data_IF_262519082260
#
_entry.id   IF_262519082260
#
_cell.length_a   1.000
_cell.length_b   1.000
_cell.length_c   1.000
_cell.angle_alpha   90.00
_cell.angle_beta   90.00
_cell.angle_gamma   90.00
#
_symmetry.space_group_name_H-M   'P 1'
#
loop_
_entity.id
_entity.type
_entity.pdbx_description
1 polymer ?
#
# COMPACT_ATOMS: atom_id res chain seq x y z
N UNK A 1 61.61 -30.65 61.89
CA UNK A 1 59.74 -30.14 61.82
C UNK A 1 59.34 -29.16 60.63
N UNK A 2 59.07 -30.41 60.15
CA UNK A 2 58.64 -29.79 58.23
C UNK A 2 57.30 -29.10 58.70
N UNK A 3 57.95 -27.79 57.75
CA UNK A 3 56.47 -27.08 57.40
C UNK A 3 55.64 -27.83 56.54
N UNK A 4 54.21 -27.69 56.42
CA UNK A 4 53.11 -28.14 55.37
C UNK A 4 53.50 -27.33 54.44
N UNK A 5 53.15 -27.78 53.15
CA UNK A 5 53.13 -26.70 51.65
C UNK A 5 51.87 -26.69 51.75
N UNK A 6 51.54 -25.56 50.91
CA UNK A 6 49.77 -24.88 50.56
C UNK A 6 49.79 -25.89 49.20
N UNK A 7 48.45 -25.98 49.29
CA UNK A 7 47.11 -26.94 48.42
C UNK A 7 47.02 -25.70 47.12
N UNK A 8 47.22 -25.58 46.16
CA UNK A 8 46.82 -24.72 44.69
C UNK A 8 45.38 -24.40 44.79
N UNK A 9 44.66 -23.97 45.30
CA UNK A 9 43.10 -23.58 44.85
C UNK A 9 43.46 -22.77 43.18
N UNK A 10 42.14 -23.89 42.43
CA UNK A 10 42.35 -23.72 41.17
C UNK A 10 40.95 -22.59 40.94
N UNK A 11 40.99 -21.53 40.90
CA UNK A 11 39.98 -20.63 40.35
C UNK A 11 39.26 -20.85 38.97
N UNK A 12 38.31 -21.86 38.93
CA UNK A 12 37.54 -21.82 37.58
C UNK A 12 37.24 -20.52 37.20
N UNK A 13 37.01 -20.06 36.01
CA UNK A 13 36.27 -18.49 35.42
C UNK A 13 35.55 -19.07 35.39
N UNK A 14 34.29 -19.10 35.38
CA UNK A 14 32.75 -19.34 34.77
C UNK A 14 32.49 -17.93 33.82
N UNK A 15 33.13 -18.41 32.61
CA UNK A 15 32.68 -17.20 31.43
C UNK A 15 31.14 -17.29 30.93
N UNK A 16 30.43 -16.16 31.69
CA UNK A 16 28.92 -15.69 31.59
C UNK A 16 28.89 -15.35 29.80
N UNK A 17 28.44 -16.22 29.25
CA UNK A 17 27.69 -16.16 28.03
C UNK A 17 26.81 -15.75 27.96
N UNK A 18 26.74 -14.30 27.74
CA UNK A 18 24.94 -13.38 28.02
C UNK A 18 24.92 -13.96 26.55
N UNK A 19 23.78 -14.42 26.37
CA UNK A 19 22.38 -14.85 25.24
C UNK A 19 21.60 -13.18 25.39
N UNK A 20 21.71 -12.98 24.21
CA UNK A 20 21.13 -11.80 23.95
C UNK A 20 19.59 -12.77 23.59
N UNK A 21 18.88 -12.36 24.76
CA UNK A 21 17.60 -12.52 24.17
C UNK A 21 16.80 -11.65 23.27
N UNK A 22 15.95 -11.82 22.63
CA UNK A 22 15.63 -10.85 21.70
C UNK A 22 14.94 -9.98 22.19
N UNK A 23 15.18 -8.64 21.79
CA UNK A 23 14.42 -7.66 22.87
C UNK A 23 12.87 -7.79 22.63
N UNK A 24 11.92 -7.24 23.25
CA UNK A 24 10.54 -7.73 23.17
C UNK A 24 9.87 -6.58 22.00
N UNK A 25 9.01 -6.23 21.50
CA UNK A 25 8.70 -5.67 20.65
C UNK A 25 8.18 -4.63 21.49
N UNK A 26 9.12 -3.41 20.75
CA UNK A 26 8.98 -2.08 21.30
C UNK A 26 7.49 -1.73 21.83
N UNK A 27 7.40 -1.54 22.98
CA UNK A 27 5.87 -1.37 23.46
C UNK A 27 5.38 0.19 23.02
N UNK A 28 5.52 0.73 21.92
CA UNK A 28 5.60 2.06 21.75
C UNK A 28 4.04 2.04 21.13
N UNK A 29 2.95 2.72 21.25
CA UNK A 29 1.71 2.28 20.52
C UNK A 29 1.95 2.59 18.91
N UNK A 30 1.77 1.98 17.81
CA UNK A 30 1.50 1.97 16.57
C UNK A 30 0.70 3.18 16.15
N UNK A 31 0.94 4.25 15.08
CA UNK A 31 1.04 5.60 14.47
C UNK A 31 -0.76 5.18 13.74
N UNK A 32 -1.44 6.03 13.92
CA UNK A 32 -3.13 6.09 13.53
C UNK A 32 -3.05 7.08 12.32
N UNK A 33 -3.58 7.06 11.33
CA UNK A 33 -3.94 8.36 10.20
C UNK A 33 -4.87 7.82 9.61
N UNK A 34 -6.61 8.72 9.74
CA UNK A 34 -7.05 7.94 8.66
C UNK A 34 -7.26 8.40 7.13
N UNK A 35 -7.63 7.42 6.72
CA UNK A 35 -7.40 8.02 5.09
C UNK A 35 -8.81 8.24 4.29
N UNK A 36 -9.05 9.04 3.24
CA UNK A 36 -9.94 9.33 2.52
C UNK A 36 -9.95 9.37 1.42
N UNK A 37 -10.96 8.56 0.75
CA UNK A 37 -10.90 8.74 -0.81
C UNK A 37 -11.57 9.56 -1.30
N UNK A 38 -10.82 10.73 -2.25
CA UNK A 38 -11.07 11.33 -3.22
C UNK A 38 -12.06 11.51 -4.45
N UNK A 39 -13.40 11.65 -4.13
CA UNK A 39 -14.34 11.68 -5.38
C UNK A 39 -14.05 11.91 -6.52
N UNK A 40 -13.34 13.25 -6.51
CA UNK A 40 -13.44 13.40 -8.29
C UNK A 40 -11.64 13.00 -8.91
N UNK A 41 -10.79 12.34 -7.96
CA UNK A 41 -9.77 11.42 -8.74
C UNK A 41 -9.64 9.74 -8.43
N UNK A 42 -10.80 9.39 -7.29
CA UNK A 42 -10.63 8.23 -6.97
C UNK A 42 -8.54 7.96 -6.11
N UNK A 43 -8.31 8.69 -6.33
CA UNK A 43 -6.94 8.49 -5.16
C UNK A 43 -7.35 8.48 -3.63
N UNK A 44 -5.97 8.18 -2.94
CA UNK A 44 -6.50 8.13 -1.39
C UNK A 44 -5.41 9.14 -0.91
N UNK A 45 -6.11 9.59 0.68
CA UNK A 45 -5.40 10.91 0.94
C UNK A 45 -5.37 10.97 2.36
N UNK A 46 -4.21 10.79 3.15
CA UNK A 46 -3.69 10.84 4.35
C UNK A 46 -3.67 12.53 5.13
N UNK A 47 -4.43 12.90 5.79
CA UNK A 47 -4.13 14.22 6.61
C UNK A 47 -2.67 14.20 7.38
N UNK A 48 -1.87 15.28 7.51
CA UNK A 48 -0.63 15.65 7.74
C UNK A 48 -0.43 16.40 8.79
N UNK A 49 -0.62 17.99 8.35
CA UNK A 49 -0.81 19.01 9.06
C UNK A 49 -1.78 20.50 8.26
N UNK A 50 -2.38 21.11 9.07
CA UNK A 50 -2.87 22.34 8.85
C UNK A 50 -4.08 22.43 7.95
N UNK A 51 -5.19 21.33 8.17
CA UNK A 51 -5.85 21.08 6.93
C UNK A 51 -5.45 20.34 5.13
N UNK A 52 -4.04 20.21 5.35
CA UNK A 52 -3.42 19.48 4.18
C UNK A 52 -3.04 18.10 4.29
N UNK A 53 -3.48 17.84 2.48
CA UNK A 53 -3.52 16.38 3.03
C UNK A 53 -2.46 15.50 1.78
N UNK A 54 -2.30 14.62 2.23
CA UNK A 54 -1.07 14.18 1.38
C UNK A 54 -1.17 12.83 0.14
N UNK A 55 -1.34 12.37 -1.10
CA UNK A 55 -1.85 11.26 -1.92
C UNK A 55 -1.23 10.10 -0.87
N UNK A 56 -1.41 9.20 -1.06
CA UNK A 56 -1.00 7.82 -0.91
C UNK A 56 -0.46 7.18 -2.33
N UNK A 57 0.63 7.02 -2.03
CA UNK A 57 1.40 6.16 -3.18
C UNK A 57 2.62 4.87 -2.73
N UNK A 58 1.85 3.24 -2.70
CA UNK A 58 2.19 2.51 -2.63
C UNK A 58 3.77 2.14 -3.02
N UNK A 59 3.84 2.53 -4.44
CA UNK A 59 5.13 2.45 -5.33
C UNK A 59 5.69 3.58 -5.06
N UNK A 60 5.65 4.96 -4.15
CA UNK A 60 6.82 6.30 -3.68
C UNK A 60 7.52 5.47 -3.01
N UNK A 61 8.75 6.32 -3.11
CA UNK A 61 10.24 5.69 -2.52
C UNK A 61 10.32 7.07 -1.71
N UNK A 62 9.33 8.38 -1.49
CA UNK A 62 10.14 9.31 -0.64
C UNK A 62 8.48 10.06 -0.61
N UNK A 63 8.54 10.68 0.98
CA UNK A 63 7.73 11.89 1.52
C UNK A 63 8.26 13.25 0.41
N UNK A 64 7.11 13.66 -0.09
CA UNK A 64 7.25 15.35 -0.43
C UNK A 64 5.89 16.47 -0.56
N UNK A 65 6.35 17.43 0.09
CA UNK A 65 5.58 18.39 0.28
C UNK A 65 6.07 20.07 -0.85
N UNK A 66 4.84 20.52 -0.65
CA UNK A 66 5.16 21.71 -1.12
C UNK A 66 5.61 22.56 0.26
N UNK A 67 6.79 23.47 -0.15
CA UNK A 67 7.58 23.76 0.52
C UNK A 67 6.41 24.84 1.86
N UNK A 68 6.87 24.39 2.43
CA UNK A 68 5.82 25.48 3.88
C UNK A 68 7.36 26.03 4.86
N UNK A 69 6.73 27.32 5.78
CA UNK A 69 7.49 28.14 5.99
C UNK A 69 8.13 27.59 7.05
N UNK A 70 7.90 26.11 7.84
CA UNK A 70 7.83 25.63 9.19
C UNK A 70 9.08 24.96 8.73
N UNK A 71 9.38 24.42 7.11
CA UNK A 71 10.33 23.10 6.81
C UNK A 71 11.67 23.80 6.94
N UNK A 72 12.45 22.92 8.38
CA UNK A 72 13.85 23.27 8.36
C UNK A 72 14.94 22.73 7.23
N UNK A 73 15.96 23.52 6.75
CA UNK A 73 16.66 23.24 5.85
C UNK A 73 17.38 21.83 5.78
N UNK A 74 17.25 20.78 5.49
CA UNK A 74 18.43 19.37 5.73
C UNK A 74 19.22 19.60 4.53
N UNK A 75 20.66 19.50 5.28
CA UNK A 75 21.62 20.27 4.74
C UNK A 75 22.67 18.47 4.70
N UNK A 76 21.73 17.88 3.73
CA UNK A 76 22.93 16.33 3.71
C UNK A 76 23.42 16.20 2.53
N UNK A 77 24.65 15.47 3.28
CA UNK A 77 25.64 15.79 1.73
C UNK A 77 25.45 14.19 0.77
N UNK A 78 26.15 14.08 -0.58
CA UNK A 78 25.71 13.22 -1.49
C UNK A 78 26.12 12.29 -0.77
N UNK A 79 27.03 12.13 0.26
CA UNK A 79 27.55 10.29 0.74
C UNK A 79 26.52 10.54 1.97
N UNK A 80 25.70 10.91 2.11
CA UNK A 80 24.74 10.81 3.41
C UNK A 80 24.21 9.36 3.26
N UNK A 81 23.22 9.03 4.31
CA UNK A 81 22.16 7.76 3.70
C UNK A 81 21.04 7.91 3.30
N UNK A 82 20.72 9.26 3.75
CA UNK A 82 19.09 9.89 3.17
C UNK A 82 19.65 10.62 1.93
N UNK A 83 20.36 10.87 1.62
CA UNK A 83 21.02 11.11 0.30
C UNK A 83 20.89 9.76 -0.78
N UNK A 84 21.40 8.71 -0.48
CA UNK A 84 21.53 7.38 -1.26
C UNK A 84 19.52 6.55 -1.17
N UNK A 85 19.12 6.83 -0.20
CA UNK A 85 17.56 6.41 0.19
C UNK A 85 17.00 7.56 -1.12
N UNK A 86 16.75 8.82 -1.20
CA UNK A 86 15.98 9.82 -1.62
C UNK A 86 16.43 9.88 -3.39
N UNK A 87 17.34 9.31 -3.34
CA UNK A 87 17.64 8.50 -5.12
C UNK A 87 17.74 7.01 -5.64
N UNK A 88 17.57 6.23 -4.72
CA UNK A 88 17.87 4.88 -5.26
C UNK A 88 16.63 4.25 -6.18
N UNK A 89 15.60 5.27 -6.60
CA UNK A 89 14.52 4.89 -7.25
C UNK A 89 13.82 6.23 -8.15
N UNK A 90 14.75 7.12 -8.61
CA UNK A 90 14.93 8.08 -9.46
C UNK A 90 13.79 7.40 -10.52
N UNK A 91 12.77 8.31 -10.88
CA UNK A 91 11.89 7.82 -12.34
C UNK A 91 12.82 8.38 -13.27
N UNK A 92 13.15 7.62 -14.22
CA UNK A 92 13.80 7.49 -15.22
C UNK A 92 13.56 9.06 -16.52
N UNK A 93 11.83 9.31 -16.18
CA UNK A 93 11.49 10.29 -17.10
C UNK A 93 11.51 11.89 -16.35
N UNK A 94 12.72 11.78 -14.95
CA UNK A 94 13.40 13.01 -14.77
C UNK A 94 14.55 13.16 -15.36
N UNK A 95 14.46 13.44 -16.19
CA UNK A 95 15.94 13.82 -17.73
C UNK A 95 16.96 14.89 -16.84
N UNK A 96 16.43 15.37 -15.46
CA UNK A 96 17.61 16.14 -15.16
C UNK A 96 18.79 15.38 -14.13
N UNK A 97 18.36 14.10 -14.70
CA UNK A 97 19.12 12.49 -13.72
C UNK A 97 20.55 12.61 -14.77
N UNK A 98 20.95 13.79 -14.68
CA UNK A 98 22.65 13.57 -15.38
C UNK A 98 23.87 14.81 -14.19
N UNK A 99 23.60 15.64 -13.59
CA UNK A 99 24.20 16.02 -12.66
C UNK A 99 25.03 15.64 -11.37
N UNK A 100 26.13 14.91 -11.29
CA UNK A 100 26.39 14.30 -10.20
C UNK A 100 26.23 15.23 -8.79
N UNK A 101 26.04 14.70 -8.11
CA UNK A 101 25.75 15.44 -6.52
C UNK A 101 27.07 16.08 -6.01
N UNK A 102 27.45 17.65 -5.99
CA UNK A 102 28.42 18.44 -6.08
C UNK A 102 29.01 18.39 -4.53
N UNK A 103 27.85 19.25 -3.47
CA UNK A 103 27.97 19.39 -2.44
C UNK A 103 26.84 18.80 -1.60
N UNK A 104 25.23 19.59 -2.13
CA UNK A 104 24.45 19.12 -1.22
C UNK A 104 23.38 18.08 -2.10
N UNK A 105 22.22 16.98 -1.71
CA UNK A 105 21.84 16.55 -1.72
C UNK A 105 20.57 17.13 -2.07
N UNK A 106 20.25 16.46 -3.58
CA UNK A 106 18.75 16.69 -3.90
C UNK A 106 17.95 15.22 -3.96
N UNK A 107 16.66 15.50 -3.94
CA UNK A 107 15.46 14.70 -3.88
C UNK A 107 14.73 14.39 -5.08
N UNK A 108 14.42 14.51 -5.95
CA UNK A 108 13.50 14.00 -7.57
C UNK A 108 12.04 13.59 -7.29
N UNK A 109 11.22 14.60 -6.10
CA UNK A 109 9.58 14.26 -6.41
C UNK A 109 9.08 13.79 -7.39
N UNK A 110 8.33 13.05 -7.53
CA UNK A 110 7.48 12.48 -8.76
C UNK A 110 5.82 12.49 -8.65
N UNK A 111 5.18 12.99 -9.35
CA UNK A 111 3.96 12.75 -9.52
C UNK A 111 3.48 11.72 -9.98
N UNK A 112 3.03 11.08 -9.27
CA UNK A 112 2.56 9.42 -9.73
C UNK A 112 1.32 9.45 -10.74
N UNK A 113 0.45 10.31 -11.10
CA UNK A 113 -0.66 10.94 -12.07
C UNK A 113 0.32 11.09 -13.09
N UNK A 114 1.04 12.33 -13.21
CA UNK A 114 1.31 13.16 -14.66
C UNK A 114 2.78 12.62 -14.86
N UNK A 115 3.33 12.16 -14.42
CA UNK A 115 4.84 11.41 -14.79
C UNK A 115 5.72 12.90 -14.44
N UNK A 116 5.59 13.13 -14.11
CA UNK A 116 5.91 15.57 -13.61
C UNK A 116 6.80 14.80 -12.23
N UNK A 117 7.76 15.66 -12.23
CA UNK A 117 8.64 15.58 -11.29
C UNK A 117 9.61 16.69 -11.21
N UNK A 118 10.44 17.08 -10.03
CA UNK A 118 11.58 18.12 -10.13
C UNK A 118 12.10 17.89 -9.12
N UNK A 119 13.82 18.85 -9.65
CA UNK A 119 14.77 18.80 -8.56
C UNK A 119 14.24 19.75 -7.01
N UNK A 120 14.64 18.52 -5.89
CA UNK A 120 14.08 19.32 -4.64
C UNK A 120 14.95 19.42 -3.57
N UNK A 121 15.14 20.50 -2.62
CA UNK A 121 15.96 20.19 -1.57
C UNK A 121 15.03 19.24 -0.36
N UNK A 122 16.19 18.61 0.26
CA UNK A 122 15.52 17.62 1.11
C UNK A 122 15.41 19.14 2.59
N UNK A 123 13.96 18.18 3.44
CA UNK A 123 13.91 19.42 4.72
C UNK A 123 13.08 18.68 5.88
N UNK A 124 13.80 18.72 6.98
CA UNK A 124 13.30 18.18 8.29
C UNK A 124 11.76 18.76 8.34
N UNK A 125 11.12 17.64 8.74
CA UNK A 125 9.39 18.42 8.80
C UNK A 125 8.74 17.65 9.56
N UNK A 126 8.04 17.86 10.02
CA UNK A 126 6.96 16.80 11.24
C UNK A 126 5.23 16.64 10.31
N UNK A 127 4.75 15.78 10.92
CA UNK A 127 3.27 15.62 10.43
C UNK A 127 2.52 15.05 11.93
N UNK A 128 1.05 15.44 12.12
CA UNK A 128 0.58 15.57 13.15
C UNK A 128 -0.43 13.89 12.84
N UNK A 129 -0.08 13.27 13.97
CA UNK A 129 -0.86 12.21 14.08
C UNK A 129 -1.58 11.68 15.61
N UNK A 130 -2.23 10.62 15.02
CA UNK A 130 -2.63 9.77 16.74
C UNK A 130 -1.75 8.42 16.77
N UNK A 131 -2.02 8.26 18.28
CA UNK A 131 -1.17 6.23 18.42
C UNK A 131 -2.56 6.07 18.40
N UNK A 132 -2.46 4.62 18.63
CA UNK A 132 -3.89 3.34 18.42
C UNK A 132 -3.03 2.51 19.25
N UNK A 133 -4.26 1.93 20.07
CA UNK A 133 -4.32 0.74 20.42
C UNK A 133 -4.68 -0.62 19.49
N UNK A 134 -5.19 0.32 18.49
CA UNK A 134 -6.13 -0.90 17.21
C UNK A 134 -7.68 -0.92 17.25
N UNK A 135 -8.38 -0.13 18.53
CA UNK A 135 -9.68 -0.05 18.64
C UNK A 135 -9.63 1.71 18.32
N UNK A 136 -9.28 2.52 19.03
CA UNK A 136 -9.33 3.93 19.39
C UNK A 136 -7.90 4.91 18.94
N UNK A 137 -7.80 6.39 18.36
CA UNK A 137 -6.90 7.22 18.60
C UNK A 137 -6.53 7.05 20.27
N UNK A 138 -5.29 7.56 20.35
CA UNK A 138 -4.92 7.09 22.15
C UNK A 138 -4.11 9.02 22.42
N UNK A 139 -3.48 9.27 21.69
CA UNK A 139 -2.24 10.35 21.83
C UNK A 139 -2.25 11.07 20.94
N UNK A 140 -2.24 12.19 20.33
CA UNK A 140 -1.97 12.74 19.37
C UNK A 140 -0.04 13.39 19.41
N UNK A 141 0.44 13.08 18.27
CA UNK A 141 1.77 12.78 18.02
C UNK A 141 2.47 13.32 16.70
N UNK A 142 3.73 13.90 16.82
CA UNK A 142 4.23 14.33 16.05
C UNK A 142 5.40 13.53 15.49
N UNK A 143 5.40 12.82 13.98
CA UNK A 143 6.37 12.20 13.56
C UNK A 143 7.27 13.40 12.64
N UNK A 144 8.43 12.90 13.32
CA UNK A 144 9.43 13.14 12.83
C UNK A 144 9.83 12.81 11.18
N UNK A 145 10.05 13.31 10.55
CA UNK A 145 10.62 13.18 9.03
C UNK A 145 11.36 14.35 8.54
N UNK A 146 11.95 13.31 7.12
CA UNK A 146 12.96 14.10 5.93
C UNK A 146 11.64 14.06 4.92
N UNK A 147 11.43 15.29 4.02
CA UNK A 147 10.49 15.34 2.90
C UNK A 147 11.45 15.81 2.20
N UNK A 148 11.05 15.81 0.60
CA UNK A 148 11.09 16.69 -0.56
C UNK A 148 10.47 17.93 -0.27
N UNK A 149 11.59 19.42 -0.57
CA UNK A 149 10.00 20.50 -0.94
C UNK A 149 9.91 20.62 -2.35
N UNK A 150 8.86 19.88 -2.56
CA UNK A 150 8.48 20.48 -4.11
C UNK A 150 7.63 21.53 -4.52
N UNK A 151 8.05 21.99 -5.59
CA UNK A 151 7.30 23.31 -6.50
C UNK A 151 5.64 23.10 -6.80
N UNK A 152 5.07 24.06 -6.50
CA UNK A 152 3.57 23.68 -6.67
C UNK A 152 3.36 22.99 -8.03
N UNK A 153 3.97 23.42 -9.02
CA UNK A 153 3.41 23.05 -10.34
C UNK A 153 3.39 21.20 -10.51
N UNK A 154 3.85 20.37 -9.49
CA UNK A 154 4.16 19.29 -8.90
C UNK A 154 2.65 18.45 -9.07
N UNK A 155 2.14 19.20 -8.54
CA UNK A 155 0.73 19.33 -7.78
C UNK A 155 -0.42 18.84 -8.98
N UNK A 156 -0.15 19.21 -10.02
CA UNK A 156 -0.65 18.90 -11.21
C UNK A 156 -1.54 17.43 -11.12
N UNK A 157 -2.85 17.08 -11.68
CA UNK A 157 -3.86 16.34 -11.35
C UNK A 157 -4.08 15.57 -10.17
N UNK A 158 -3.56 16.16 -8.79
CA UNK A 158 -3.63 15.07 -7.66
C UNK A 158 -4.65 16.20 -6.96
N UNK A 159 -5.67 15.57 -6.32
CA UNK A 159 -6.83 16.06 -5.20
C UNK A 159 -6.54 18.06 -4.95
N UNK A 160 -7.79 18.43 -4.57
CA UNK A 160 -7.55 20.15 -4.94
C UNK A 160 -6.83 20.41 -3.37
N UNK A 161 -7.32 19.46 -2.43
CA UNK A 161 -6.18 19.90 -0.85
C UNK A 161 -5.41 19.35 -0.92
N UNK A 162 -4.30 18.48 -1.37
CA UNK A 162 -3.00 17.66 -1.36
C UNK A 162 -1.99 18.82 -1.56
N UNK A 163 -0.83 18.63 -0.76
CA UNK A 163 0.10 19.56 -1.09
C UNK A 163 1.33 18.80 -1.39
N UNK A 164 1.17 17.48 -1.36
CA UNK A 164 2.41 16.46 -1.73
C UNK A 164 1.68 15.06 -1.46
N UNK A 165 2.71 14.15 -1.62
CA UNK A 165 2.40 12.65 -1.81
C UNK A 165 3.80 11.76 -0.10
N UNK A 166 2.50 10.71 0.51
CA UNK A 166 3.38 10.01 1.18
C UNK A 166 3.30 9.05 0.12
N UNK A 167 4.49 8.34 0.04
CA UNK A 167 5.29 7.39 -0.76
C UNK A 167 5.17 6.17 0.41
N UNK A 168 4.93 5.38 0.17
CA UNK A 168 4.51 3.71 0.82
C UNK A 168 5.64 2.64 0.92
N UNK A 169 6.78 2.96 -0.42
CA UNK A 169 7.68 1.68 -0.38
C UNK A 169 8.60 1.44 0.60
N UNK A 170 9.30 0.56 0.39
CA UNK A 170 10.33 -0.18 1.03
C UNK A 170 11.42 0.65 1.46
N UNK A 171 11.41 2.43 1.13
CA UNK A 171 12.80 2.75 0.90
C UNK A 171 12.75 3.56 1.74
N UNK A 172 13.97 4.24 2.31
CA UNK A 172 14.62 4.68 3.88
C UNK A 172 14.10 5.66 4.09
N UNK A 173 13.26 6.57 3.14
CA UNK A 173 12.67 7.60 3.04
C UNK A 173 11.25 7.88 2.67
N UNK A 174 10.70 6.80 2.30
CA UNK A 174 8.81 6.39 2.62
C UNK A 174 8.29 6.96 3.93
N UNK A 175 7.13 6.87 3.81
CA UNK A 175 6.40 6.82 5.31
C UNK A 175 6.77 6.31 6.58
N UNK A 176 6.44 4.60 5.88
CA UNK A 176 6.40 3.58 6.87
C UNK A 176 7.89 3.51 7.52
N UNK A 177 9.10 3.87 7.00
CA UNK A 177 10.42 3.80 7.73
C UNK A 177 10.86 4.61 8.47
N UNK A 178 10.57 5.97 8.35
CA UNK A 178 10.49 6.89 8.92
C UNK A 178 9.36 7.38 9.91
N UNK A 179 8.24 6.99 10.28
CA UNK A 179 7.55 6.27 11.35
C UNK A 179 8.09 5.47 12.25
N UNK A 180 8.44 4.66 11.62
CA UNK A 180 9.37 3.29 12.09
C UNK A 180 10.46 4.31 13.07
N UNK A 181 11.39 4.73 12.29
CA UNK A 181 12.64 5.90 13.12
C UNK A 181 12.28 6.55 14.30
N UNK A 182 11.35 7.49 13.72
CA UNK A 182 10.85 8.20 14.99
C UNK A 182 9.83 7.84 15.71
N UNK A 183 9.12 6.55 15.57
CA UNK A 183 8.20 6.33 17.19
C UNK A 183 8.78 4.91 17.29
N UNK A 184 10.27 4.45 17.10
CA UNK A 184 10.30 2.96 17.32
C UNK A 184 9.63 1.96 17.17
N UNK A 185 8.69 1.77 16.21
CA UNK A 185 8.14 0.86 15.64
C UNK A 185 8.49 0.03 14.97
N UNK A 186 7.92 -1.58 14.51
CA UNK A 186 8.14 -2.17 13.11
C UNK A 186 8.16 -1.76 12.23
N UNK A 187 8.99 -1.70 11.17
CA UNK A 187 8.85 -1.48 9.67
C UNK A 187 7.31 -2.41 8.72
N UNK A 188 6.15 -2.24 9.83
CA UNK A 188 5.46 -2.30 9.21
C UNK A 188 3.80 -1.27 8.83
N UNK A 189 2.92 -1.62 7.90
CA UNK A 189 1.94 -0.61 8.15
C UNK A 189 0.93 -1.50 7.82
N UNK A 190 -0.26 -1.02 7.92
CA UNK A 190 -1.54 -1.47 7.79
C UNK A 190 -2.31 -0.53 6.99
N UNK A 191 -3.14 -0.97 5.67
CA UNK A 191 -3.52 0.03 4.71
C UNK A 191 -5.49 -0.87 4.87
N UNK A 192 -6.57 -0.35 5.26
CA UNK A 192 -7.90 -0.38 5.31
C UNK A 192 -8.81 0.31 4.29
N UNK A 193 -8.65 0.20 3.24
CA UNK A 193 -9.25 1.58 2.24
C UNK A 193 -10.27 1.38 2.18
N UNK A 194 -10.82 2.72 2.19
CA UNK A 194 -12.41 3.19 2.45
C UNK A 194 -12.99 3.10 1.00
N UNK A 195 -14.35 2.50 0.78
CA UNK A 195 -15.31 3.09 -0.28
C UNK A 195 -16.23 4.21 0.26
N UNK A 196 -16.31 4.86 0.86
CA UNK A 196 -16.68 5.93 1.52
C UNK A 196 -16.67 5.98 2.79
N UNK A 197 -16.42 7.56 3.14
CA UNK A 197 -16.08 7.70 4.37
C UNK A 197 -14.64 7.77 5.00
N UNK A 198 -13.98 7.55 6.36
CA UNK A 198 -13.03 7.20 6.77
C UNK A 198 -11.94 5.79 6.99
N UNK A 199 -11.05 5.51 6.25
CA UNK A 199 -10.97 4.50 6.32
C UNK A 199 -9.43 4.21 7.07
N UNK A 200 -8.63 3.49 7.11
CA UNK A 200 -7.60 3.45 8.33
C UNK A 200 -6.45 3.10 7.82
N UNK A 201 -4.98 3.70 7.97
CA UNK A 201 -3.82 3.67 8.14
C UNK A 201 -2.78 3.67 9.51
N UNK A 202 -2.37 2.12 9.69
CA UNK A 202 -1.56 1.82 11.16
C UNK A 202 -0.48 1.33 10.14
N UNK A 203 0.86 2.11 11.54
CA UNK A 203 2.16 2.53 10.98
C UNK A 203 3.31 1.71 12.19
N UNK A 204 3.48 0.58 12.28
CA UNK A 204 4.27 0.53 13.26
C UNK A 204 4.09 -0.86 13.62
N UNK A 205 2.51 -1.84 13.15
CA UNK A 205 1.81 -2.83 13.31
C UNK A 205 0.88 -3.04 14.53
N UNK A 206 0.56 -3.88 15.19
CA UNK A 206 -0.74 -3.84 16.63
C UNK A 206 -1.98 -4.86 15.61
N UNK A 207 -2.95 -4.59 16.31
CA UNK A 207 -4.24 -5.34 16.26
C UNK A 207 -5.24 -3.97 15.68
N UNK A 208 -6.01 -4.37 14.89
CA UNK A 208 -7.26 -3.70 13.97
C UNK A 208 -8.41 -4.11 14.43
N UNK A 209 -9.61 -3.06 14.61
CA UNK A 209 -10.75 -3.33 15.17
C UNK A 209 -11.76 -2.67 14.38
N UNK A 210 -12.74 -2.72 13.91
CA UNK A 210 -13.26 -1.94 13.47
C UNK A 210 -14.87 -2.47 14.27
N UNK A 211 -15.77 -1.32 13.86
CA UNK A 211 -17.32 -1.75 14.39
C UNK A 211 -18.47 -2.73 13.60
N UNK A 212 -19.17 -3.21 13.67
CA UNK A 212 -19.31 -3.42 15.81
C UNK A 212 -18.56 -4.51 16.49
N UNK A 213 -18.12 -3.68 17.33
CA UNK A 213 -16.60 -4.63 18.08
C UNK A 213 -17.04 -5.91 18.34
N UNK A 214 -18.40 -6.34 18.89
CA UNK A 214 -18.36 -7.49 19.54
C UNK A 214 -18.80 -8.57 18.90
N UNK A 215 -19.09 -8.59 17.41
CA UNK A 215 -18.66 -9.70 16.46
C UNK A 215 -17.69 -9.36 15.36
N UNK A 216 -16.92 -8.81 15.29
CA UNK A 216 -15.73 -8.37 14.56
C UNK A 216 -14.53 -8.75 15.20
N UNK A 217 -14.14 -8.97 16.21
CA UNK A 217 -13.16 -9.53 17.28
C UNK A 217 -11.56 -8.36 16.39
N UNK A 218 -10.15 -9.17 16.92
CA UNK A 218 -9.14 -8.28 16.15
C UNK A 218 -8.91 -8.84 14.91
N UNK A 219 -9.33 -8.22 13.76
CA UNK A 219 -9.39 -8.23 12.22
C UNK A 219 -8.06 -8.90 11.80
N UNK A 220 -6.98 -8.62 12.56
CA UNK A 220 -5.63 -8.57 12.11
C UNK A 220 -5.17 -10.32 12.26
N UNK A 221 -5.64 -11.10 13.31
CA UNK A 221 -5.93 -12.23 13.73
C UNK A 221 -6.66 -12.76 12.36
N UNK A 222 -7.39 -12.58 11.16
CA UNK A 222 -7.80 -13.16 10.31
C UNK A 222 -7.09 -13.19 8.89
N UNK A 223 -5.90 -12.69 9.15
CA UNK A 223 -4.74 -12.26 7.84
C UNK A 223 -4.55 -13.72 7.70
N UNK A 224 -4.69 -13.50 6.07
CA UNK A 224 -3.69 -14.92 5.16
C UNK A 224 -2.81 -14.01 4.79
N UNK A 225 -1.40 -14.85 4.81
CA UNK A 225 -0.47 -14.57 4.19
C UNK A 225 0.55 -14.92 3.12
N UNK A 226 1.13 -14.11 2.26
CA UNK A 226 1.51 -14.52 0.99
C UNK A 226 3.20 -13.75 0.92
N UNK A 227 3.93 -14.03 0.37
CA UNK A 227 5.41 -13.27 0.50
C UNK A 227 5.19 -11.99 -0.48
N UNK A 228 5.55 -11.03 0.02
CA UNK A 228 5.75 -9.71 -0.47
C UNK A 228 7.27 -9.68 -1.56
N UNK A 229 7.81 -9.56 -2.44
CA UNK A 229 8.48 -9.33 -3.15
C UNK A 229 8.65 -7.64 -3.73
N UNK A 230 10.15 -7.41 -3.77
CA UNK A 230 10.54 -6.22 -4.12
C UNK A 230 11.26 -6.78 -5.50
N UNK A 231 12.14 -6.05 -6.78
CA UNK A 231 12.79 -6.13 -7.71
C UNK A 231 13.66 -4.88 -7.16
N UNK A 232 15.14 -5.15 -8.06
CA UNK A 232 16.35 -4.43 -7.47
C UNK A 232 15.44 -2.96 -8.50
N UNK A 233 15.72 -1.78 -8.15
CA UNK A 233 15.86 -0.60 -8.94
C UNK A 233 13.89 -0.17 -9.06
N UNK A 234 13.26 -0.98 -8.30
CA UNK A 234 11.83 -0.79 -8.54
C UNK A 234 10.96 -0.24 -7.48
N UNK A 235 10.48 0.28 -6.97
CA UNK A 235 9.84 0.37 -5.60
C UNK A 235 8.59 -0.23 -5.42
N UNK A 236 7.95 -1.19 -6.38
CA UNK A 236 6.77 -1.82 -6.49
C UNK A 236 7.08 -2.35 -5.30
N UNK A 237 5.82 -3.13 -5.04
CA UNK A 237 5.43 -4.34 -4.12
C UNK A 237 4.82 -5.44 -4.86
N UNK A 238 5.32 -6.13 -5.29
CA UNK A 238 5.17 -7.65 -5.84
C UNK A 238 4.62 -8.74 -5.11
N UNK A 239 3.09 -9.15 -5.82
CA UNK A 239 2.89 -10.31 -5.02
C UNK A 239 3.22 -11.90 -5.97
N UNK A 240 2.98 -13.00 -5.28
CA UNK A 240 3.47 -13.95 -6.54
C UNK A 240 2.02 -14.82 -7.08
N UNK A 241 1.60 -14.48 -7.92
CA UNK A 241 0.47 -14.84 -7.95
C UNK A 241 0.47 -15.94 -9.16
N UNK A 242 0.13 -17.11 -8.89
CA UNK A 242 0.40 -18.63 -10.15
C UNK A 242 -0.68 -18.23 -10.90
N UNK A 243 -1.95 -18.30 -10.58
CA UNK A 243 -3.05 -18.22 -11.51
C UNK A 243 -4.35 -17.13 -11.13
N UNK A 244 -4.71 -16.85 -11.93
CA UNK A 244 -6.26 -16.32 -11.70
C UNK A 244 -7.74 -17.47 -12.25
N UNK A 245 -8.63 -17.69 -11.09
CA UNK A 245 -9.51 -18.04 -11.23
C UNK A 245 -10.88 -17.05 -11.23
N UNK A 246 -12.03 -17.58 -12.08
CA UNK A 246 -13.34 -16.96 -11.99
C UNK A 246 -14.01 -18.06 -12.01
N UNK A 247 -15.27 -17.66 -11.08
CA UNK A 247 -15.92 -18.77 -10.11
C UNK A 247 -15.54 -19.70 -9.87
N UNK A 248 -14.56 -19.84 -9.14
CA UNK A 248 -13.51 -21.47 -8.98
C UNK A 248 -12.91 -21.76 -9.97
N UNK A 249 -12.90 -21.70 -11.24
CA UNK A 249 -12.63 -21.90 -12.39
C UNK A 249 -11.05 -21.80 -12.88
N UNK A 250 -10.19 -21.99 -12.82
CA UNK A 250 -8.85 -21.63 -13.20
C UNK A 250 -8.82 -21.16 -14.47
N UNK A 251 -8.61 -19.70 -15.15
CA UNK A 251 -8.29 -19.44 -16.88
C UNK A 251 -7.07 -19.59 -17.35
N UNK A 252 -7.10 -20.28 -18.40
CA UNK A 252 -6.20 -20.75 -18.68
C UNK A 252 -5.28 -19.58 -19.39
N UNK A 253 -3.73 -19.29 -19.12
CA UNK A 253 -3.26 -17.83 -19.66
C UNK A 253 -2.31 -18.25 -20.78
N UNK A 254 -1.45 -17.90 -21.54
CA UNK A 254 0.26 -18.30 -22.18
C UNK A 254 0.66 -18.70 -20.77
N UNK A 255 1.75 -19.29 -21.54
CA UNK A 255 2.98 -19.57 -20.59
C UNK A 255 3.80 -18.17 -19.96
N UNK A 256 4.21 -18.11 -18.75
CA UNK A 256 4.69 -17.05 -18.20
C UNK A 256 3.82 -15.55 -18.06
N UNK A 257 2.04 -15.75 -18.38
CA UNK A 257 1.75 -14.46 -18.53
C UNK A 257 1.50 -13.43 -17.45
N UNK A 258 1.39 -14.27 -16.07
CA UNK A 258 1.50 -13.76 -14.83
C UNK A 258 2.79 -13.29 -14.21
N UNK A 259 3.81 -14.38 -14.75
CA UNK A 259 5.51 -14.24 -14.35
C UNK A 259 5.70 -13.23 -15.14
N UNK A 260 5.74 -12.59 -16.14
CA UNK A 260 6.55 -11.72 -17.01
C UNK A 260 5.87 -10.80 -16.45
N UNK A 261 6.30 -9.34 -16.00
CA UNK A 261 5.63 -8.24 -15.19
C UNK A 261 5.62 -8.48 -14.16
N UNK A 262 5.38 -9.79 -13.44
CA UNK A 262 4.28 -9.43 -12.25
C UNK A 262 3.35 -8.80 -11.85
N UNK A 263 2.85 -9.45 -10.35
CA UNK A 263 1.26 -8.70 -10.21
C UNK A 263 2.21 -7.60 -9.29
N UNK A 264 1.51 -6.37 -9.44
CA UNK A 264 1.45 -4.95 -8.20
C UNK A 264 0.44 -4.81 -7.52
N UNK A 265 0.61 -4.23 -6.24
CA UNK A 265 -0.14 -3.10 -5.83
C UNK A 265 -0.13 -1.61 -5.83
N UNK A 266 -1.38 -1.20 -6.31
CA UNK A 266 -1.00 0.43 -6.98
C UNK A 266 -2.21 0.73 -6.38
N UNK A 267 -2.26 2.40 -5.52
CA UNK A 267 -2.37 2.92 -5.11
C UNK A 267 -3.27 4.71 -6.26
N UNK A 268 -2.20 4.49 -7.34
CA UNK A 268 -2.32 5.11 -8.14
C UNK A 268 -3.53 5.14 -9.56
N UNK A 269 -3.74 4.00 -9.27
CA UNK A 269 -4.78 3.23 -10.48
C UNK A 269 -6.27 3.21 -9.63
N UNK A 270 -7.68 3.37 -10.13
CA UNK A 270 -8.93 3.09 -9.72
C UNK A 270 -9.37 1.63 -9.80
N UNK A 271 -9.12 1.36 -10.69
CA UNK A 271 -9.40 0.17 -10.99
C UNK A 271 -8.29 -0.66 -11.44
N UNK A 272 -8.18 -2.46 -11.58
CA UNK A 272 -7.21 -3.39 -11.62
C UNK A 272 -7.05 -3.22 -12.93
N UNK A 273 -5.87 -2.74 -13.21
CA UNK A 273 -5.09 -3.28 -15.03
C UNK A 273 -4.73 -4.43 -15.35
N UNK A 274 -5.01 -5.26 -16.52
CA UNK A 274 -4.34 -6.52 -16.80
C UNK A 274 -4.03 -6.14 -18.43
N UNK A 275 -2.84 -6.91 -18.24
CA UNK A 275 -1.81 -7.11 -19.85
C UNK A 275 -2.58 -7.55 -20.46
N UNK A 276 -2.67 -7.15 -21.97
CA UNK A 276 -4.00 -7.95 -22.91
C UNK A 276 -4.35 -9.43 -22.80
N UNK A 277 -2.87 -9.91 -22.96
CA UNK A 277 -2.57 -11.25 -22.62
C UNK A 277 -3.11 -11.86 -21.23
N UNK A 278 -3.99 -11.30 -20.52
CA UNK A 278 -4.61 -11.66 -18.95
C UNK A 278 -5.83 -10.82 -19.21
N UNK A 279 -5.93 -9.60 -19.82
CA UNK A 279 -7.33 -8.88 -19.44
C UNK A 279 -8.11 -9.62 -20.69
N UNK A 280 -7.95 -10.62 -21.84
CA UNK A 280 -8.93 -10.75 -22.48
C UNK A 280 -9.51 -12.35 -21.96
N UNK A 281 -8.54 -12.93 -21.49
CA UNK A 281 -9.03 -14.20 -21.02
C UNK A 281 -10.16 -14.15 -19.46
N UNK A 282 -9.67 -13.13 -18.63
CA UNK A 282 -10.24 -12.74 -17.22
C UNK A 282 -11.72 -12.21 -18.08
N UNK A 283 -11.82 -11.65 -19.24
CA UNK A 283 -12.85 -10.88 -19.01
C UNK A 283 -13.71 -11.92 -19.77
N UNK A 284 -13.50 -12.86 -20.92
CA UNK A 284 -14.43 -13.50 -21.34
C UNK A 284 -14.24 -14.77 -20.20
N UNK A 285 -13.85 -15.10 -19.71
CA UNK A 285 -14.23 -16.36 -18.49
C UNK A 285 -15.42 -15.63 -17.87
N UNK A 286 -14.99 -13.95 -17.25
CA UNK A 286 -16.41 -13.39 -16.35
C UNK A 286 -17.65 -13.46 -17.16
N UNK A 287 -17.67 -12.74 -18.10
CA UNK A 287 -18.59 -13.12 -19.59
C UNK A 287 -19.48 -14.17 -19.56
N UNK A 288 -18.39 -15.53 -19.54
CA UNK A 288 -19.23 -16.27 -19.98
C UNK A 288 -19.62 -17.00 -18.71
N UNK A 289 -19.00 -16.79 -17.62
CA UNK A 289 -19.67 -17.69 -16.24
C UNK A 289 -20.51 -16.63 -15.76
N UNK A 290 -20.97 -15.27 -16.00
CA UNK A 290 -22.29 -14.56 -15.48
C UNK A 290 -23.60 -15.41 -16.22
N UNK A 291 -23.49 -15.46 -17.70
CA UNK A 291 -24.42 -16.18 -18.59
C UNK A 291 -25.41 -15.37 -18.71
N UNK A 292 -25.60 -13.77 -18.70
CA UNK A 292 -26.35 -12.22 -19.28
C UNK A 292 -26.23 -12.00 -19.83
N UNK A 293 -26.33 -12.63 -21.44
CA UNK A 293 -26.54 -11.74 -22.48
C UNK A 293 -27.16 -10.99 -22.55
N UNK A 294 -28.45 -11.19 -21.88
CA UNK A 294 -29.96 -10.37 -22.12
C UNK A 294 -29.94 -9.16 -20.84
N UNK A 295 -28.75 -9.15 -20.45
CA UNK A 295 -28.91 -7.63 -19.57
C UNK A 295 -27.41 -7.10 -20.15
N UNK A 296 -26.59 -7.49 -20.94
CA UNK A 296 -25.73 -6.30 -21.50
C UNK A 296 -26.16 -5.14 -22.10
N UNK A 297 -25.40 -4.15 -22.00
CA UNK A 297 -25.97 -2.61 -22.33
C UNK A 297 -24.51 -2.28 -23.21
N UNK A 298 -24.56 -1.59 -23.67
CA UNK A 298 -23.01 -0.07 -24.92
C UNK A 298 -22.29 -0.34 -23.81
N UNK A 299 -20.90 -0.47 -23.94
CA UNK A 299 -19.93 -0.04 -22.95
C UNK A 299 -19.80 1.23 -22.75
N UNK A 300 -19.10 1.42 -21.52
CA UNK A 300 -19.17 2.77 -20.80
C UNK A 300 -17.60 2.93 -20.22
N UNK A 301 -17.02 4.06 -21.06
CA UNK A 301 -15.32 3.76 -20.69
C UNK A 301 -15.12 4.29 -19.80
N UNK A 302 -13.93 4.10 -18.74
CA UNK A 302 -13.04 2.81 -19.65
C UNK A 302 -12.74 1.33 -19.47
N UNK A 303 -14.11 1.01 -19.50
CA UNK A 303 -14.94 -0.22 -19.11
C UNK A 303 -15.51 -0.96 -20.63
N UNK A 304 -15.13 -2.22 -21.14
CA UNK A 304 -15.67 -3.34 -21.86
C UNK A 304 -17.00 -3.87 -21.76
N UNK A 305 -17.09 -4.21 -20.36
CA UNK A 305 -18.21 -5.57 -20.30
C UNK A 305 -19.08 -4.02 -19.13
N UNK A 306 -20.52 -4.16 -19.57
CA UNK A 306 -21.35 -3.36 -19.09
C UNK A 306 -22.69 -4.64 -18.84
N UNK A 307 -23.64 -4.02 -17.80
CA UNK A 307 -24.88 -4.42 -17.60
C UNK A 307 -25.75 -3.89 -17.26
N UNK A 308 -26.73 -4.00 -17.67
CA UNK A 308 -28.31 -3.35 -16.99
C UNK A 308 -28.20 -3.51 -15.31
N UNK A 309 -27.78 -2.55 -14.36
CA UNK A 309 -27.89 -2.46 -13.09
C UNK A 309 -29.04 -3.28 -12.62
N UNK A 310 -30.74 -3.15 -12.84
CA UNK A 310 -31.83 -3.75 -12.43
C UNK A 310 -31.70 -5.20 -13.07
N UNK A 311 -30.98 -5.59 -13.82
CA UNK A 311 -31.20 -6.87 -14.07
C UNK A 311 -30.08 -7.88 -13.41
N UNK A 312 -29.33 -7.33 -12.85
CA UNK A 312 -28.09 -7.93 -11.73
C UNK A 312 -28.59 -8.18 -10.63
N UNK A 313 -28.59 -9.44 -9.80
CA UNK A 313 -29.64 -9.73 -8.17
C UNK A 313 -28.63 -8.91 -7.28
N UNK A 314 -28.77 -8.24 -6.31
CA UNK A 314 -27.85 -7.47 -5.38
C UNK A 314 -28.12 -8.59 -4.10
N UNK A 315 -26.56 -8.76 -3.24
CA UNK A 315 -26.04 -9.61 -2.20
C UNK A 315 -25.53 -8.93 -1.38
N UNK A 316 -25.30 -9.33 0.16
CA UNK A 316 -24.12 -8.50 0.76
C UNK A 316 -23.07 -8.28 0.40
N UNK A 317 -22.57 -8.80 -0.10
CA UNK A 317 -21.28 -9.16 -0.92
C UNK A 317 -21.76 -8.01 -2.12
N UNK A 318 -22.31 -7.33 -2.59
CA UNK A 318 -22.23 -6.17 -3.84
C UNK A 318 -23.31 -7.23 -4.89
N UNK A 319 -23.02 -6.98 -5.92
CA UNK A 319 -23.83 -7.95 -7.30
C UNK A 319 -23.31 -9.28 -6.75
N UNK A 320 -24.28 -9.75 -7.38
CA UNK A 320 -24.55 -11.47 -7.74
C UNK A 320 -23.81 -11.76 -8.65
N UNK A 321 -22.69 -11.61 -8.88
CA UNK A 321 -21.47 -11.90 -10.17
C UNK A 321 -20.36 -13.26 -9.75
N UNK A 322 -19.85 -13.77 -10.93
CA UNK A 322 -18.24 -14.55 -10.74
C UNK A 322 -17.56 -13.91 -10.14
N UNK A 323 -16.80 -14.42 -8.95
CA UNK A 323 -15.87 -13.89 -7.75
C UNK A 323 -14.84 -14.13 -8.93
N UNK A 324 -13.71 -13.48 -8.88
CA UNK A 324 -12.06 -13.29 -9.44
C UNK A 324 -11.56 -13.38 -8.29
N UNK A 325 -10.74 -14.54 -8.25
CA UNK A 325 -9.63 -14.91 -7.25
C UNK A 325 -8.28 -15.07 -8.13
N UNK A 326 -7.37 -13.99 -7.43
CA UNK A 326 -5.60 -14.44 -7.21
C UNK A 326 -5.25 -15.26 -6.99
N UNK A 327 -4.73 -16.67 -7.74
CA UNK A 327 -4.08 -17.68 -7.20
C UNK A 327 -2.97 -17.35 -6.21
N UNK A 328 -2.69 -17.33 -5.52
CA UNK A 328 -1.08 -17.09 -4.99
C UNK A 328 -0.51 -18.42 -4.52
N UNK A 329 1.06 -18.04 -4.36
CA UNK A 329 1.88 -18.90 -3.97
C UNK A 329 1.22 -19.38 -2.62
N UNK A 330 1.56 -20.79 -2.72
CA UNK A 330 1.37 -21.38 -1.67
C UNK A 330 -0.59 -22.22 -1.30
N UNK A 331 -1.15 -21.89 -2.21
CA UNK A 331 -2.36 -22.00 -2.56
C UNK A 331 -3.46 -21.18 -2.00
N UNK A 332 -3.15 -20.15 -1.38
CA UNK A 332 -4.29 -19.35 -0.77
C UNK A 332 -4.63 -18.28 -1.99
N UNK A 333 -6.16 -18.07 -1.64
CA UNK A 333 -6.40 -17.38 -2.94
C UNK A 333 -6.75 -15.81 -2.29
N UNK A 334 -7.05 -14.88 -2.86
CA UNK A 334 -7.32 -13.89 -2.41
C UNK A 334 -8.30 -12.68 -3.62
N UNK A 335 -9.31 -13.19 -3.05
CA UNK A 335 -10.73 -13.18 -4.16
C UNK A 335 -11.35 -11.90 -3.48
N UNK A 336 -11.63 -11.18 -4.99
CA UNK A 336 -12.95 -10.19 -5.20
C UNK A 336 -14.31 -10.44 -5.91
N UNK A 337 -15.16 -10.03 -4.76
CA UNK A 337 -16.71 -10.17 -5.08
C UNK A 337 -17.13 -9.21 -5.73
N UNK A 338 -18.64 -9.78 -5.55
CA UNK A 338 -19.40 -7.99 -6.40
C UNK A 338 -18.79 -6.84 -5.85
N UNK A 339 -19.14 -6.65 -5.02
CA UNK A 339 -18.18 -5.18 -4.58
C UNK A 339 -16.98 -4.61 -4.81
N UNK A 340 -16.22 -5.58 -5.30
CA UNK A 340 -15.06 -5.43 -5.42
C UNK A 340 -15.05 -5.63 -7.08
N UNK A 341 -15.08 -6.00 -7.70
CA UNK A 341 -15.38 -7.04 -9.67
C UNK A 341 -16.94 -5.82 -10.14
N UNK A 342 -17.43 -5.29 -9.61
CA UNK A 342 -18.53 -4.41 -10.25
C UNK A 342 -18.48 -2.50 -9.73
N UNK A 343 -18.45 -1.66 -10.91
CA UNK A 343 -19.11 -0.51 -10.66
C UNK A 343 -20.30 0.17 -11.07
N UNK A 344 -20.94 0.67 -10.58
CA UNK A 344 -21.84 1.56 -11.03
C UNK A 344 -21.34 2.93 -11.56
N UNK A 345 -21.90 3.39 -12.90
CA UNK A 345 -21.26 4.02 -13.49
C UNK A 345 -22.22 4.95 -13.60
N UNK A 346 -22.97 4.72 -13.52
CA UNK A 346 -24.64 5.76 -13.38
C UNK A 346 -26.08 4.19 -12.65
N UNK A 347 -27.16 5.69 -12.61
CA UNK A 347 -27.99 4.35 -12.01
C UNK A 347 -28.81 3.07 -12.60
N UNK A 348 -28.20 3.26 -14.25
CA UNK A 348 -29.02 1.96 -14.90
C UNK A 348 -27.89 0.68 -15.55
N UNK A 349 -26.22 1.33 -15.20
CA UNK A 349 -25.01 0.59 -15.41
C UNK A 349 -24.42 0.39 -14.57
N UNK A 350 -23.99 -1.03 -14.32
CA UNK A 350 -22.84 -1.43 -13.63
C UNK A 350 -22.22 -2.49 -14.84
N UNK A 351 -20.75 -1.90 -14.45
CA UNK A 351 -19.68 -2.57 -15.60
C UNK A 351 -18.77 -3.58 -14.60
N UNK A 352 -18.26 -4.10 -15.39
CA UNK A 352 -16.53 -5.11 -14.58
C UNK A 352 -15.56 -4.38 -14.61
N UNK A 353 -15.15 -3.62 -13.30
CA UNK A 353 -14.36 -3.22 -13.05
C UNK A 353 -12.58 -3.65 -12.96
N UNK A 354 -12.65 -3.65 -14.31
CA UNK A 354 -11.17 -4.14 -14.80
C UNK A 354 -10.72 -3.38 -16.06
N UNK A 355 -9.97 -2.77 -16.35
CA UNK A 355 -9.88 -2.01 -17.51
C UNK A 355 -7.97 -2.95 -18.12
N UNK A 356 -8.16 -2.61 -19.42
CA UNK A 356 -6.66 -3.13 -20.29
C UNK A 356 -5.78 -2.06 -20.23
N UNK A 357 -4.66 -2.81 -19.95
CA UNK A 357 -3.62 -1.79 -19.72
C UNK A 357 -3.70 -1.21 -21.46
N UNK A 358 -3.44 0.44 -21.79
CA UNK A 358 -3.22 0.86 -23.03
C UNK A 358 -1.71 0.81 -23.12
N UNK A 359 -1.38 1.02 -24.58
CA UNK A 359 0.15 1.28 -24.77
C UNK A 359 1.50 -0.04 -24.05
N UNK A 360 0.74 -1.24 -24.35
CA UNK A 360 1.29 -2.32 -23.36
C UNK A 360 0.95 -3.64 -24.41
N UNK A 361 2.10 -4.22 -24.72
CA UNK A 361 2.35 -4.93 -25.60
C UNK A 361 1.67 -6.59 -24.54
N UNK A 362 1.11 -7.30 -25.58
CA UNK A 362 0.67 -9.04 -24.97
C UNK A 362 2.13 -9.72 -24.26
N UNK A 363 2.39 -9.52 -23.36
CA UNK A 363 3.24 -10.74 -22.94
C UNK A 363 4.90 -9.73 -22.33
N UNK A 364 4.71 -8.66 -22.43
CA UNK A 364 5.74 -7.55 -21.91
C UNK A 364 6.18 -7.70 -20.95
N UNK A 365 7.00 -8.36 -20.76
CA UNK A 365 8.11 -8.55 -19.98
C UNK A 365 8.49 -6.99 -18.54
N UNK A 366 8.52 -5.62 -19.07
CA UNK A 366 8.94 -4.90 -18.84
C UNK A 366 7.39 -3.96 -18.08
N UNK A 367 6.48 -4.39 -18.35
CA UNK A 367 5.25 -3.89 -18.09
C UNK A 367 4.24 -4.81 -16.78
N UNK A 368 3.95 -4.59 -15.78
CA UNK A 368 3.18 -5.63 -14.80
C UNK A 368 1.95 -6.58 -15.55
N UNK A 369 2.10 -7.43 -15.37
CA UNK A 369 0.76 -8.64 -15.86
C UNK A 369 -0.74 -7.96 -15.09
N UNK A 370 -0.81 -7.58 -13.81
CA UNK A 370 -1.47 -7.30 -13.40
C UNK A 370 -1.11 -6.25 -12.43
N UNK A 371 -1.96 -5.21 -12.70
CA UNK A 371 -1.67 -3.88 -11.38
C UNK A 371 -3.09 -3.58 -10.33
N UNK A 372 -2.88 -4.67 -9.31
CA UNK A 372 -3.94 -4.28 -8.37
C UNK A 372 -4.26 -2.98 -8.40
N UNK A 373 -5.56 -1.97 -8.39
CA UNK A 373 -5.94 -0.90 -8.11
C UNK A 373 -6.79 -0.57 -6.91
N UNK A 374 -6.75 0.65 -6.56
CA UNK A 374 -7.51 1.12 -5.23
C UNK A 374 -9.29 0.52 -5.01
N UNK A 375 -9.95 0.07 -5.84
CA UNK A 375 -11.26 -0.44 -5.70
C UNK A 375 -11.18 -1.62 -5.45
N UNK A 376 -10.32 -2.41 -6.15
CA UNK A 376 -10.40 -3.96 -5.12
C UNK A 376 -9.39 -4.36 -4.03
N UNK A 377 -8.62 -3.25 -3.64
CA UNK A 377 -8.03 -3.48 -1.95
C UNK A 377 -9.38 -2.79 -1.21
N UNK A 378 -9.91 -1.75 -1.64
CA UNK A 378 -11.24 -1.39 -0.53
C UNK A 378 -11.95 -2.35 -0.59
N UNK A 379 -12.17 -2.22 1.24
CA UNK A 379 -13.03 -3.11 2.28
C UNK A 379 -11.90 -4.24 2.71
N UNK A 380 -10.43 -4.52 2.20
CA UNK A 380 -9.71 -5.59 2.54
C UNK A 380 -8.73 -4.39 3.44
N UNK A 381 -8.03 -5.66 4.43
CA UNK A 381 -7.45 -5.32 5.11
C UNK A 381 -6.04 -5.55 4.68
N UNK A 382 -5.13 -4.45 4.55
CA UNK A 382 -3.90 -5.18 3.95
C UNK A 382 -2.43 -4.47 5.05
N UNK A 383 -1.58 -5.40 5.42
CA UNK A 383 -1.22 -5.49 6.06
C UNK A 383 0.65 -6.05 5.18
N UNK A 384 1.37 -4.65 5.11
CA UNK A 384 2.77 -4.75 4.74
C UNK A 384 3.47 -5.00 5.88
N UNK A 385 4.03 -6.21 6.01
CA UNK A 385 5.30 -6.38 6.83
C UNK A 385 6.73 -6.27 5.93
N UNK A 386 7.27 -5.33 6.21
CA UNK A 386 8.72 -5.02 5.51
C UNK A 386 9.73 -5.43 5.96
N UNK A 387 9.59 -6.11 7.21
CA UNK A 387 10.60 -6.77 8.25
C UNK A 387 10.52 -8.16 7.32
N UNK A 388 9.66 -8.60 7.31
CA UNK A 388 9.06 -10.31 6.95
C UNK A 388 9.11 -10.35 5.51
N UNK A 389 9.40 -9.33 4.62
CA UNK A 389 8.71 -9.20 3.67
C UNK A 389 7.42 -10.49 3.12
N UNK A 390 6.48 -10.00 3.82
CA UNK A 390 5.74 -10.66 3.57
C UNK A 390 3.77 -9.39 3.39
N UNK A 391 3.30 -10.12 2.65
CA UNK A 391 1.65 -9.16 2.57
C UNK A 391 0.54 -10.05 3.64
N UNK A 392 0.27 -10.06 4.80
CA UNK A 392 -0.91 -10.08 5.10
C UNK A 392 -2.58 -9.64 4.00
N UNK A 393 -3.77 -10.37 4.09
CA UNK A 393 -5.07 -9.91 3.49
C UNK A 393 -5.66 -10.52 4.00
N UNK A 394 -6.55 -9.71 4.18
CA UNK A 394 -8.40 -10.08 4.72
C UNK A 394 -9.12 -9.26 3.96
N UNK A 395 -10.47 -9.95 4.40
CA UNK A 395 -11.56 -9.48 3.72
C UNK A 395 -12.69 -8.90 4.99
N UNK A 396 -13.06 -7.67 4.88
CA UNK A 396 -13.55 -6.85 6.04
C UNK A 396 -14.99 -7.83 5.82
N UNK A 397 -15.73 -7.88 7.01
CA UNK A 397 -17.12 -9.03 6.91
C UNK A 397 -18.08 -7.94 6.46
N UNK A 398 -19.09 -8.28 5.70
CA UNK A 398 -20.11 -7.77 5.22
C UNK A 398 -21.11 -6.86 6.00
N UNK A 399 -20.89 -6.92 7.13
CA UNK A 399 -21.31 -6.22 8.43
C UNK A 399 -20.64 -4.91 8.56
N UNK A 400 -19.22 -4.76 8.44
CA UNK A 400 -18.63 -3.54 8.13
C UNK A 400 -17.90 -3.04 7.40
N UNK A 401 -16.78 -2.39 7.57
CA UNK A 401 -16.54 -1.92 6.38
C UNK A 401 -15.36 -0.81 7.02
N UNK A 402 -14.17 -1.25 6.07
CA UNK A 402 -12.83 -0.06 6.45
C UNK A 402 -13.30 1.41 7.34
N UNK A 403 -14.67 2.06 6.97
CA UNK A 403 -14.77 3.21 7.60
C UNK A 403 -15.29 2.95 9.10
N UNK A 404 -15.46 2.05 9.55
CA UNK A 404 -16.27 1.80 10.63
C UNK A 404 -14.63 1.46 11.97
N UNK A 405 -13.65 2.45 11.67
CA UNK A 405 -12.78 2.56 12.87
C UNK A 405 -13.32 3.22 13.91
N UNK A 406 -13.76 3.06 14.95
CA UNK A 406 -13.74 4.50 15.53
C UNK A 406 -12.65 5.46 16.15
N UNK A 407 -12.85 6.64 15.16
CA UNK A 407 -11.77 8.17 15.65
C UNK A 407 -12.26 8.75 16.14
N UNK A 408 -12.88 8.48 17.51
CA UNK A 408 -13.47 8.83 18.96
C UNK A 408 -12.22 8.61 20.12
N UNK A 409 -11.67 9.76 20.30
CA UNK A 409 -10.66 9.66 21.63
C UNK A 409 -11.24 8.67 22.52
N UNK A 410 -10.56 8.26 23.12
CA UNK A 410 -10.56 7.63 24.86
C UNK A 410 -10.56 8.96 26.03
N UNK A 411 -11.27 8.96 26.26
CA UNK A 411 -10.67 10.42 26.95
C UNK A 411 -9.94 9.81 28.39
#
# INVERSE_FOLDING_TARGET
>A
MEMPRPTPLILLATSLLVLALPEPASCAYPVLIPVAKDPATSLYTIPIRDGHNHVIDLAGPLLWSTCASDHLPAAFSCNATECRHANAYRAPSCRIAGQPCKKQCKAYPYNPITGQCAAANLVHTRFIANTTDGKNPLQQVSVQAVAACAPRNILASLPRDVTGVAGLSASGLALPAQVAASHRVSRKFMLCLPRHGEGVAIFGGGALFLLPESSMGDLTTTLAFTPLRSRKDNPLYYIPVQGIAVNQAQVPFPANALTAGGVVLCTRVAYTALRADVYRPVVDAFDRALARNDAKVPAVAPFELCYRSSMLWNTRLGYAVPDIALVLEGGKSWTFVGSNSMVDVNSQTACLALVEMKGVKAGDPSAAAVVVGGFQMENHLLQFDLEKQQLGFAKVPFFSACSNFNFTKTQ
#
